data_IF_969473906098
#
_entry.id   IF_969473906098
#
_cell.length_a   1.000
_cell.length_b   1.000
_cell.length_c   1.000
_cell.angle_alpha   90.00
_cell.angle_beta   90.00
_cell.angle_gamma   90.00
#
_symmetry.space_group_name_H-M   'P 1'
#
loop_
_entity.id
_entity.type
_entity.pdbx_description
1 polymer ?
#
# COMPACT_ATOMS: atom_id res chain seq x y z
N UNK A 1 8.26 -18.17 1.45
CA UNK A 1 7.31 -17.71 2.75
C UNK A 1 7.60 -17.04 3.77
N UNK A 2 8.95 -16.71 4.27
CA UNK A 2 9.38 -16.18 5.61
C UNK A 2 9.47 -14.91 5.04
N UNK A 3 9.88 -14.54 4.14
CA UNK A 3 10.49 -13.26 3.77
C UNK A 3 8.68 -12.45 3.42
N UNK A 4 7.64 -13.22 2.74
CA UNK A 4 6.39 -12.63 2.82
C UNK A 4 5.86 -12.09 4.30
N UNK A 5 5.88 -13.30 4.55
CA UNK A 5 5.18 -13.21 6.06
C UNK A 5 6.04 -12.08 7.18
N UNK A 6 7.45 -12.28 6.82
CA UNK A 6 8.49 -10.30 7.31
C UNK A 6 7.86 -9.40 6.99
N UNK A 7 7.71 -9.15 5.48
CA UNK A 7 7.12 -8.51 4.94
C UNK A 7 5.30 -7.82 5.77
N UNK A 8 4.69 -8.88 5.33
CA UNK A 8 3.37 -8.89 5.97
C UNK A 8 3.52 -8.03 7.64
N UNK A 9 4.14 -8.64 8.54
CA UNK A 9 4.45 -8.02 9.88
C UNK A 9 4.65 -7.03 9.74
N UNK A 10 5.85 -6.31 8.77
CA UNK A 10 6.23 -4.99 8.68
C UNK A 10 5.22 -4.04 8.36
N UNK A 11 4.60 -4.61 7.08
CA UNK A 11 3.38 -3.35 6.39
C UNK A 11 2.34 -3.21 7.69
N UNK A 12 2.08 -4.55 8.28
CA UNK A 12 1.14 -4.28 9.11
C UNK A 12 1.83 -3.61 10.49
N UNK A 13 2.68 -3.84 10.93
CA UNK A 13 3.32 -2.47 12.17
C UNK A 13 2.66 -1.46 11.55
N UNK A 14 3.12 -0.94 10.42
CA UNK A 14 3.82 0.27 9.88
C UNK A 14 2.17 0.93 9.69
N UNK A 15 1.01 0.12 9.29
CA UNK A 15 -0.53 0.80 9.08
C UNK A 15 -0.79 0.73 10.01
N UNK A 16 -0.85 0.11 11.43
CA UNK A 16 -1.47 -0.05 12.25
C UNK A 16 -0.71 1.44 13.52
N UNK A 17 0.41 1.86 12.77
CA UNK A 17 1.18 2.97 13.57
C UNK A 17 0.59 3.84 13.31
N UNK A 18 0.73 4.31 11.73
CA UNK A 18 -0.44 5.08 10.89
C UNK A 18 -1.64 5.30 11.19
N UNK A 19 -2.39 4.06 11.63
CA UNK A 19 -3.83 4.47 12.07
C UNK A 19 -4.06 4.99 13.39
N UNK A 20 -2.87 4.59 13.98
CA UNK A 20 -2.75 5.29 15.65
C UNK A 20 -2.97 6.38 15.87
N UNK A 21 -1.62 6.89 14.82
CA UNK A 21 -1.63 8.39 14.85
C UNK A 21 -2.59 9.03 14.19
N UNK A 22 -3.19 8.73 13.24
CA UNK A 22 -4.50 9.19 13.05
C UNK A 22 -5.74 9.40 13.04
N UNK A 23 -6.12 8.40 13.73
CA UNK A 23 -7.18 8.18 14.95
C UNK A 23 -7.21 8.72 16.03
N UNK A 24 -5.87 9.28 16.47
CA UNK A 24 -5.72 10.03 17.84
C UNK A 24 -5.43 11.30 17.18
N UNK A 25 -5.71 11.96 15.86
CA UNK A 25 -5.16 13.16 15.59
C UNK A 25 -4.01 13.47 15.81
N UNK A 26 -2.54 13.00 15.78
CA UNK A 26 -1.51 13.44 16.38
C UNK A 26 -1.18 14.18 15.18
N UNK A 27 -0.34 15.74 15.65
CA UNK A 27 0.05 16.24 14.75
C UNK A 27 -1.07 17.41 14.12
N UNK A 28 -2.47 17.72 15.11
CA UNK A 28 -3.16 18.24 14.56
C UNK A 28 -3.20 19.08 15.98
N UNK A 29 -4.04 20.81 15.78
CA UNK A 29 -3.90 21.70 17.07
C UNK A 29 -4.66 20.69 18.12
N UNK A 30 -4.54 20.71 19.57
CA UNK A 30 -5.05 20.53 20.59
C UNK A 30 -6.24 20.68 20.89
N UNK A 31 -6.79 21.90 20.07
CA UNK A 31 -8.35 21.88 20.26
C UNK A 31 -9.08 21.12 19.12
N UNK A 32 -8.79 20.84 18.13
CA UNK A 32 -9.13 19.80 17.13
C UNK A 32 -9.32 18.63 17.77
N UNK A 33 -8.12 18.17 18.39
CA UNK A 33 -7.68 16.72 18.74
C UNK A 33 -9.27 16.72 19.64
N UNK A 34 -8.92 17.25 20.54
CA UNK A 34 -10.31 17.12 21.92
C UNK A 34 -11.48 17.19 21.15
N UNK A 35 -11.90 18.22 20.16
CA UNK A 35 -13.14 18.22 19.41
C UNK A 35 -13.64 16.33 19.06
N UNK A 36 -12.41 15.97 18.04
CA UNK A 36 -12.59 14.62 17.91
C UNK A 36 -12.21 13.58 18.39
N UNK A 37 -11.93 13.42 19.79
CA UNK A 37 -12.24 12.56 20.88
C UNK A 37 -13.99 12.84 21.16
N UNK A 38 -14.48 13.46 20.62
CA UNK A 38 -15.77 13.82 20.85
C UNK A 38 -16.48 12.86 19.75
N UNK A 39 -16.01 12.53 18.70
CA UNK A 39 -16.50 12.26 17.33
C UNK A 39 -17.78 10.80 18.06
N UNK A 40 -17.64 9.99 18.82
CA UNK A 40 -18.16 8.98 18.56
C UNK A 40 -19.19 8.86 19.76
N UNK A 41 -19.51 10.20 20.54
CA UNK A 41 -20.53 10.57 21.15
C UNK A 41 -21.00 11.48 20.88
N UNK A 42 -21.12 12.15 19.52
CA UNK A 42 -21.79 13.13 19.01
C UNK A 42 -21.08 13.02 17.50
N UNK A 43 -22.33 12.25 16.54
CA UNK A 43 -22.95 11.89 15.22
C UNK A 43 -22.77 13.64 14.48
N UNK A 44 -22.99 14.69 15.02
CA UNK A 44 -23.16 16.06 14.57
C UNK A 44 -21.66 16.27 13.80
N UNK A 45 -20.68 15.21 14.55
CA UNK A 45 -19.04 15.33 14.04
C UNK A 45 -18.97 14.83 13.09
N UNK A 46 -18.87 15.18 12.08
CA UNK A 46 -18.62 14.25 10.49
C UNK A 46 -17.40 14.43 10.24
N UNK A 47 -16.29 14.89 10.37
CA UNK A 47 -14.70 14.73 10.87
C UNK A 47 -14.06 16.17 10.13
N UNK A 48 -12.52 16.04 9.80
CA UNK A 48 -11.83 17.30 9.53
C UNK A 48 -11.85 17.23 8.17
N UNK A 49 -11.70 17.86 7.79
CA UNK A 49 -11.37 18.13 6.19
C UNK A 49 -10.45 17.66 5.60
N UNK A 50 -9.31 17.06 6.04
CA UNK A 50 -8.46 16.27 5.77
C UNK A 50 -8.83 14.68 5.37
N UNK A 51 -9.92 14.36 6.39
CA UNK A 51 -10.76 13.00 6.49
C UNK A 51 -11.45 12.90 5.39
N UNK A 52 -12.35 13.75 4.73
CA UNK A 52 -13.54 13.90 3.87
C UNK A 52 -12.47 13.86 2.52
N UNK A 53 -11.91 15.05 2.07
CA UNK A 53 -10.96 14.79 0.73
C UNK A 53 -9.96 13.35 0.88
N UNK A 54 -10.17 13.40 -0.45
CA UNK A 54 -9.51 12.07 -0.89
C UNK A 54 -9.05 12.61 -2.42
N UNK A 55 -7.24 12.20 -2.71
CA UNK A 55 -6.67 13.22 -3.94
C UNK A 55 -5.64 12.05 -4.19
N UNK A 56 -5.94 12.17 -5.84
CA UNK A 56 -4.57 11.65 -6.29
C UNK A 56 -2.58 11.98 -5.97
N UNK A 57 -2.26 10.99 -5.95
CA UNK A 57 -0.96 11.42 -5.16
C UNK A 57 -0.19 12.57 -5.93
N UNK A 58 -0.35 12.68 -7.47
CA UNK A 58 0.16 13.40 -8.35
C UNK A 58 -0.11 14.86 -7.78
N UNK A 59 -1.82 14.78 -7.31
CA UNK A 59 -2.31 16.59 -6.86
C UNK A 59 -2.08 16.57 -5.01
N UNK A 60 -1.69 15.89 -4.52
CA UNK A 60 -1.49 16.32 -3.27
C UNK A 60 -0.45 17.80 -2.65
N UNK A 61 0.42 17.82 -3.26
CA UNK A 61 0.75 18.92 -2.94
C UNK A 61 0.45 20.46 -3.21
N UNK A 62 -0.21 20.21 -4.32
CA UNK A 62 -1.30 21.41 -4.69
C UNK A 62 -2.66 21.43 -3.91
N UNK A 63 -3.27 20.21 -3.82
CA UNK A 63 -4.29 20.03 -2.95
C UNK A 63 -4.28 20.84 -1.35
N UNK A 64 -2.82 20.40 -0.65
CA UNK A 64 -2.52 20.71 0.71
C UNK A 64 -2.23 22.13 0.65
N UNK A 65 -1.58 22.44 -0.13
CA UNK A 65 -1.35 24.18 -0.85
C UNK A 65 -2.36 25.01 -0.64
N UNK A 66 -3.54 24.68 -1.73
CA UNK A 66 -4.90 24.85 -1.84
C UNK A 66 -5.56 25.29 -0.43
N UNK A 67 -5.72 24.26 0.38
CA UNK A 67 -6.26 23.89 1.31
C UNK A 67 -5.47 24.63 2.75
N UNK A 68 -4.23 24.28 2.78
CA UNK A 68 -3.42 25.43 3.72
C UNK A 68 -4.08 24.95 5.23
N UNK A 69 -4.41 25.85 5.85
CA UNK A 69 -4.71 25.39 7.64
C UNK A 69 -6.40 25.16 7.55
N UNK A 70 -6.46 24.95 6.40
CA UNK A 70 -8.19 24.64 6.31
C UNK A 70 -8.60 23.15 6.12
N UNK A 71 -7.01 22.42 6.45
CA UNK A 71 -7.21 21.03 6.14
C UNK A 71 -7.63 20.83 7.26
N UNK A 72 -7.82 21.64 8.30
CA UNK A 72 -7.50 20.97 10.09
C UNK A 72 -9.29 21.40 10.30
N UNK A 73 -9.93 22.27 9.58
CA UNK A 73 -11.25 22.90 10.14
C UNK A 73 -12.23 21.61 10.28
N UNK A 74 -12.66 21.23 10.95
CA UNK A 74 -14.15 20.43 11.65
C UNK A 74 -15.16 20.77 10.50
N UNK A 75 -15.93 19.65 10.01
CA UNK A 75 -17.02 19.72 9.23
C UNK A 75 -17.73 19.25 10.61
N UNK A 76 -18.96 19.98 10.59
CA UNK A 76 -20.19 19.85 10.98
C UNK A 76 -21.80 19.28 10.81
N UNK A 77 -22.79 18.41 11.24
CA UNK A 77 -24.12 18.46 10.30
C UNK A 77 -24.36 19.96 10.17
N UNK A 78 -24.82 20.71 11.24
CA UNK A 78 -25.69 21.78 11.45
C UNK A 78 -24.54 23.30 12.06
N UNK A 79 -24.83 24.12 12.13
CA UNK A 79 -24.21 25.27 12.61
C UNK A 79 -24.74 25.60 14.81
N UNK A 80 -26.08 24.67 14.32
CA UNK A 80 -26.07 24.58 16.28
C UNK A 80 -24.93 23.80 17.00
N UNK A 81 -24.45 22.39 16.13
CA UNK A 81 -23.16 21.56 16.49
C UNK A 81 -22.08 22.38 16.71
N UNK A 82 -21.78 22.92 15.33
CA UNK A 82 -20.45 24.09 16.19
C UNK A 82 -20.57 24.79 16.88
N UNK A 83 -21.65 25.85 17.22
CA UNK A 83 -22.29 26.79 18.84
C UNK A 83 -21.94 25.78 19.54
N UNK A 84 -22.23 25.04 19.94
CA UNK A 84 -21.93 23.85 21.31
C UNK A 84 -20.60 23.39 21.34
N UNK A 85 -19.89 23.06 20.08
CA UNK A 85 -18.76 23.04 20.48
C UNK A 85 -17.53 23.80 20.53
N UNK A 86 -18.01 25.01 19.92
CA UNK A 86 -17.62 26.31 20.22
C UNK A 86 -17.23 26.59 21.65
N UNK A 87 -18.48 26.31 22.77
CA UNK A 87 -19.08 26.58 23.72
C UNK A 87 -18.25 25.59 24.69
N UNK A 88 -17.92 24.21 24.49
CA UNK A 88 -17.42 23.64 24.78
C UNK A 88 -15.75 23.82 24.97
N UNK A 89 -15.01 24.34 24.07
CA UNK A 89 -13.82 24.47 23.70
C UNK A 89 -13.72 26.25 24.48
N UNK A 90 -14.32 26.70 24.46
CA UNK A 90 -14.43 28.20 25.21
C UNK A 90 -14.18 27.82 26.68
N UNK A 91 -14.93 26.96 27.52
CA UNK A 91 -15.09 26.44 28.72
C UNK A 91 -14.02 25.44 29.13
N UNK A 92 -13.84 24.58 28.43
CA UNK A 92 -12.75 23.95 28.59
C UNK A 92 -11.08 24.61 28.66
N UNK A 93 -11.32 25.67 27.93
CA UNK A 93 -10.03 26.44 27.64
C UNK A 93 -8.92 25.65 26.47
N UNK A 94 -9.53 25.22 25.61
CA UNK A 94 -8.91 24.08 25.10
C UNK A 94 -8.15 24.87 23.61
N UNK A 95 -8.87 26.19 23.64
CA UNK A 95 -8.37 27.14 22.50
C UNK A 95 -9.21 27.17 21.13
N UNK A 96 -8.48 27.34 20.03
CA UNK A 96 -9.41 27.69 19.15
C UNK A 96 -10.06 26.80 17.62
N UNK A 97 -10.93 26.28 17.16
CA UNK A 97 -11.11 25.45 16.06
C UNK A 97 -11.69 26.49 15.09
N UNK A 98 -11.68 26.24 14.22
CA UNK A 98 -12.83 27.09 12.79
C UNK A 98 -13.84 25.23 12.71
N UNK A 99 -15.15 25.68 12.77
CA UNK A 99 -15.74 24.65 12.35
C UNK A 99 -16.59 24.70 10.89
N UNK A 100 -17.00 24.04 10.03
CA UNK A 100 -17.58 23.98 9.40
C UNK A 100 -18.78 23.55 9.05
N UNK A 101 -19.91 24.07 9.37
CA UNK A 101 -21.40 23.74 8.99
C UNK A 101 -21.92 23.29 8.03
N UNK A 102 -22.20 22.04 7.22
CA UNK A 102 -22.77 21.75 5.98
C UNK A 102 -23.77 22.37 5.66
N UNK A 103 -24.73 22.56 6.84
CA UNK A 103 -26.63 23.27 6.09
C UNK A 103 -26.14 24.80 5.96
N UNK A 104 -25.28 25.63 6.21
CA UNK A 104 -24.86 26.38 5.63
C UNK A 104 -23.81 27.01 4.96
N UNK A 105 -23.11 25.86 4.52
CA UNK A 105 -22.35 26.02 3.40
C UNK A 105 -22.90 25.96 2.18
N UNK A 106 -23.00 26.47 1.52
CA UNK A 106 -23.52 26.27 0.08
C UNK A 106 -22.42 26.76 -0.75
N UNK A 107 -22.71 25.63 -2.04
CA UNK A 107 -20.97 26.19 -2.75
C UNK A 107 -21.35 27.73 -3.81
N UNK A 108 -20.35 28.06 -3.72
CA UNK A 108 -19.41 29.13 -4.03
C UNK A 108 -19.65 29.10 -5.59
N UNK A 109 -20.11 29.89 -6.27
CA UNK A 109 -19.60 30.07 -8.28
C UNK A 109 -18.23 29.50 -8.11
N UNK A 110 -17.91 28.42 -8.83
CA UNK A 110 -16.88 27.88 -9.37
C UNK A 110 -16.55 28.34 -10.02
N UNK A 111 -14.70 28.43 -10.83
CA UNK A 111 -14.45 29.22 -12.18
C UNK A 111 -14.39 28.18 -13.32
N UNK A 112 -15.27 27.00 -12.97
CA UNK A 112 -15.84 26.14 -14.40
C UNK A 112 -16.34 27.13 -15.62
N UNK A 113 -17.13 28.16 -15.46
CA UNK A 113 -17.13 29.06 -16.47
C UNK A 113 -16.60 30.41 -17.07
N UNK A 114 -15.15 30.18 -16.31
CA UNK A 114 -14.20 31.05 -16.54
C UNK A 114 -13.08 30.83 -17.39
N UNK A 115 -12.59 31.89 -18.32
CA UNK A 115 -12.07 31.48 -19.47
C UNK A 115 -10.57 31.11 -18.94
N UNK A 116 -10.14 31.36 -17.85
CA UNK A 116 -9.19 30.76 -17.28
C UNK A 116 -8.90 29.12 -17.65
N UNK A 117 -9.55 28.53 -17.42
CA UNK A 117 -9.77 27.14 -17.16
C UNK A 117 -8.88 26.51 -18.55
N UNK A 118 -9.20 27.14 -19.80
CA UNK A 118 -8.67 27.07 -21.01
C UNK A 118 -6.71 27.60 -21.16
N UNK A 119 -6.27 27.69 -20.12
CA UNK A 119 -5.44 28.39 -20.75
C UNK A 119 -4.03 27.59 -20.51
N UNK A 120 -3.25 27.67 -21.22
CA UNK A 120 -1.74 26.64 -21.06
C UNK A 120 -1.31 26.80 -19.86
N UNK A 121 -0.88 25.29 -19.40
CA UNK A 121 -0.44 25.06 -18.43
C UNK A 121 -1.62 24.74 -17.06
N UNK A 122 -3.19 25.10 -17.44
CA UNK A 122 -3.89 24.82 -16.89
C UNK A 122 -4.05 23.43 -16.25
N UNK A 123 -3.85 22.79 -15.46
CA UNK A 123 -3.91 21.77 -15.04
C UNK A 123 -6.05 20.99 -14.36
N UNK A 124 -6.63 22.09 -13.67
CA UNK A 124 -7.86 22.38 -13.45
C UNK A 124 -8.41 22.98 -12.21
N UNK A 125 -9.51 22.86 -12.10
CA UNK A 125 -10.22 23.50 -10.87
C UNK A 125 -9.54 22.95 -9.46
N UNK A 126 -9.08 22.67 -8.95
CA UNK A 126 -9.08 22.27 -7.50
C UNK A 126 -10.10 21.50 -6.74
N UNK A 127 -11.37 21.87 -6.83
CA UNK A 127 -12.40 21.09 -6.35
C UNK A 127 -12.53 19.99 -7.64
N UNK A 128 -12.33 20.13 -8.39
CA UNK A 128 -12.07 18.51 -9.85
C UNK A 128 -11.42 17.95 -9.41
N UNK A 129 -10.66 18.15 -9.02
CA UNK A 129 -9.10 17.45 -8.80
C UNK A 129 -8.86 16.44 -7.42
N UNK A 130 -10.09 16.51 -6.48
CA UNK A 130 -10.70 15.74 -5.49
C UNK A 130 -11.85 14.77 -5.33
N UNK A 131 -11.75 14.29 -4.34
CA UNK A 131 -12.63 13.07 -4.59
C UNK A 131 -13.75 13.24 -3.25
N UNK A 132 -14.92 13.38 -3.14
CA UNK A 132 -15.40 13.36 -2.20
C UNK A 132 -16.83 12.99 -2.12
N UNK A 133 -17.46 12.38 -1.24
CA UNK A 133 -18.79 11.98 -0.90
C UNK A 133 -20.02 12.83 -1.68
N UNK A 134 -21.11 12.66 -2.00
CA UNK A 134 -21.75 13.57 -3.12
C UNK A 134 -22.63 14.64 -1.79
N UNK A 135 -22.54 14.01 -0.39
CA UNK A 135 -22.90 15.04 0.60
C UNK A 135 -22.07 16.39 0.84
N UNK A 136 -21.01 16.29 0.17
CA UNK A 136 -19.64 17.52 0.56
C UNK A 136 -18.95 17.84 -0.91
N UNK A 137 -19.98 17.61 -1.54
CA UNK A 137 -19.48 18.80 -3.26
C UNK A 137 -19.53 19.89 -2.91
N UNK A 138 -20.77 20.48 -2.05
CA UNK A 138 -20.70 22.07 -2.11
C UNK A 138 -19.48 22.21 -1.13
N UNK A 139 -18.80 21.56 -0.15
CA UNK A 139 -17.78 22.07 0.91
C UNK A 139 -16.89 22.07 -0.32
N UNK A 140 -16.23 21.20 -0.96
CA UNK A 140 -15.46 20.80 -1.58
C UNK A 140 -15.56 22.05 -2.73
N UNK A 141 -16.55 22.66 -3.10
CA UNK A 141 -16.46 23.56 -4.35
C UNK A 141 -16.46 24.95 -3.55
N UNK A 142 -17.10 25.35 -2.01
CA UNK A 142 -16.75 26.10 -1.11
C UNK A 142 -15.14 26.62 -1.05
N UNK A 143 -14.46 25.51 -0.99
CA UNK A 143 -12.66 25.48 -0.08
C UNK A 143 -12.35 25.85 -1.23
N UNK A 144 -12.37 24.82 -2.10
CA UNK A 144 -11.71 24.61 -3.91
C UNK A 144 -11.79 25.20 -4.99
N UNK A 145 -13.48 25.37 -5.38
CA UNK A 145 -13.93 26.10 -6.52
C UNK A 145 -13.27 27.47 -7.30
N UNK A 146 -12.64 28.00 -6.59
CA UNK A 146 -11.92 29.43 -6.69
C UNK A 146 -10.71 29.00 -6.97
N UNK A 147 -10.21 28.18 -6.39
CA UNK A 147 -8.40 27.87 -6.98
C UNK A 147 -8.08 27.28 -8.13
N UNK A 148 -7.23 27.44 -8.73
CA UNK A 148 -6.80 27.01 -10.26
C UNK A 148 -5.63 26.06 -9.72
N UNK A 149 -5.54 25.16 -10.14
CA UNK A 149 -4.13 24.01 -9.82
C UNK A 149 -3.67 24.56 -11.58
N UNK A 150 -2.57 24.85 -11.40
CA UNK A 150 -1.55 24.89 -13.11
C UNK A 150 0.19 24.14 -12.65
N UNK A 151 0.73 23.24 -13.78
CA UNK A 151 1.75 22.96 -14.40
C UNK A 151 3.11 22.96 -13.27
N UNK A 152 3.23 24.33 -13.25
CA UNK A 152 4.67 24.44 -13.13
C UNK A 152 4.41 26.76 -12.61
N UNK A 153 5.22 27.20 -12.19
CA UNK A 153 5.01 28.39 -11.55
C UNK A 153 4.95 29.57 -12.62
N UNK A 154 5.85 29.50 -14.06
CA UNK A 154 6.15 30.26 -14.81
C UNK A 154 4.71 30.08 -15.66
N UNK A 155 3.99 29.33 -15.94
CA UNK A 155 2.54 28.77 -16.36
C UNK A 155 1.37 30.23 -15.19
N UNK A 156 1.73 30.00 -14.10
CA UNK A 156 1.09 30.61 -12.79
C UNK A 156 1.20 31.83 -13.47
N UNK A 157 2.38 32.17 -13.24
CA UNK A 157 2.82 33.88 -13.47
C UNK A 157 2.29 34.23 -14.80
N UNK A 158 2.16 33.66 -15.96
CA UNK A 158 1.45 33.83 -17.21
C UNK A 158 -0.05 34.41 -16.84
N UNK A 159 -0.92 33.62 -16.34
CA UNK A 159 -2.11 33.16 -16.24
C UNK A 159 -2.42 34.54 -15.07
N UNK A 160 -1.43 34.72 -14.20
CA UNK A 160 -1.98 35.74 -13.03
C UNK A 160 -2.05 36.80 -13.51
N UNK A 161 -0.98 37.78 -14.38
CA UNK A 161 -0.65 38.65 -14.69
C UNK A 161 -1.91 38.98 -16.21
N UNK A 162 -2.63 37.79 -16.84
CA UNK A 162 -3.07 38.10 -17.71
C UNK A 162 -4.66 38.21 -16.85
N UNK A 163 -4.78 37.74 -15.77
CA UNK A 163 -6.06 38.01 -15.15
C UNK A 163 -5.86 39.08 -14.03
N UNK A 164 -4.78 40.03 -14.21
CA UNK A 164 -4.57 41.17 -13.02
C UNK A 164 -4.57 40.67 -11.88
N UNK A 165 -4.13 39.88 -11.47
CA UNK A 165 -3.70 38.72 -10.12
C UNK A 165 -5.15 38.98 -9.36
N UNK A 166 -6.10 38.45 -10.04
CA UNK A 166 -7.42 38.17 -9.31
C UNK A 166 -7.44 36.88 -9.26
N UNK A 167 -7.15 35.78 -9.61
CA UNK A 167 -7.05 34.15 -9.35
C UNK A 167 -6.29 33.98 -7.93
N UNK A 168 -6.58 33.16 -7.91
CA UNK A 168 -5.51 31.87 -6.56
C UNK A 168 -5.70 30.72 -7.52
N UNK A 169 -4.09 30.79 -7.48
CA UNK A 169 -3.34 29.62 -8.53
C UNK A 169 -2.19 29.13 -7.58
N UNK A 170 -2.39 27.72 -7.33
CA UNK A 170 -1.80 26.22 -7.17
C UNK A 170 -1.14 25.93 -8.40
N UNK A 171 0.62 25.88 -7.93
CA UNK A 171 1.44 25.01 -8.58
C UNK A 171 1.57 23.46 -8.29
N UNK A 172 1.56 22.45 -9.19
CA UNK A 172 1.63 21.02 -8.88
C UNK A 172 2.43 20.97 -7.42
N UNK A 173 3.60 22.20 -7.62
CA UNK A 173 5.09 21.71 -6.61
C UNK A 173 4.91 22.65 -5.44
N UNK A 174 3.64 23.13 -5.29
CA UNK A 174 2.86 24.04 -3.99
C UNK A 174 3.44 25.30 -3.76
N UNK A 175 3.80 25.56 -5.47
CA UNK A 175 3.73 27.16 -5.20
C UNK A 175 2.08 27.67 -4.94
N UNK A 176 2.29 29.24 -4.45
CA UNK A 176 1.05 29.64 -4.42
C UNK A 176 0.96 31.03 -4.59
N UNK A 177 -0.26 31.42 -5.30
CA UNK A 177 0.08 32.87 -6.28
C UNK A 177 -1.66 33.26 -5.60
N UNK A 178 -1.86 34.42 -4.82
CA UNK A 178 -3.03 34.85 -4.57
C UNK A 178 -3.52 36.42 -5.22
N UNK A 179 -4.49 36.28 -4.88
CA UNK A 179 -5.34 37.57 -5.56
C UNK A 179 -5.09 38.65 -4.84
N UNK A 180 -4.11 39.85 -5.53
CA UNK A 180 -3.18 40.93 -5.48
C UNK A 180 -2.22 40.98 -5.62
N UNK A 181 -1.31 39.48 -5.75
CA UNK A 181 0.12 39.44 -6.28
C UNK A 181 1.11 38.96 -5.32
N UNK A 182 0.59 38.38 -4.02
CA UNK A 182 1.22 37.84 -2.99
C UNK A 182 1.73 36.39 -3.58
N UNK A 183 2.97 36.04 -3.43
CA UNK A 183 3.19 34.48 -3.73
C UNK A 183 4.09 34.27 -2.50
N UNK A 184 3.62 32.50 -2.28
CA UNK A 184 4.16 31.66 -1.47
C UNK A 184 4.87 31.10 -2.02
N UNK A 185 6.04 30.33 -2.06
CA UNK A 185 6.64 29.22 -2.80
C UNK A 185 8.19 29.13 -2.00
N UNK A 186 8.81 28.11 -2.96
CA UNK A 186 9.96 27.50 -2.12
C UNK A 186 9.75 26.04 -1.95
N UNK A 187 11.25 25.28 -1.11
CA UNK A 187 10.55 23.72 -0.95
C UNK A 187 9.50 23.37 0.17
N UNK A 188 8.79 22.65 -0.89
CA UNK A 188 7.33 22.43 -0.12
C UNK A 188 8.04 21.37 1.34
N UNK A 189 7.72 22.23 2.54
CA UNK A 189 7.63 21.70 3.70
C UNK A 189 6.11 20.79 4.24
N UNK A 190 6.13 19.51 3.77
CA UNK A 190 5.10 19.02 3.94
C UNK A 190 5.31 18.59 5.40
N UNK A 191 4.66 19.54 6.21
CA UNK A 191 5.08 19.40 8.12
C UNK A 191 3.74 17.92 8.32
N UNK A 192 2.90 18.32 8.06
CA UNK A 192 1.04 17.78 8.35
C UNK A 192 0.97 16.33 7.21
N UNK A 193 1.78 16.38 5.94
CA UNK A 193 1.35 15.27 4.99
C UNK A 193 -0.14 14.54 4.97
N UNK A 194 -1.18 15.06 5.54
CA UNK A 194 -2.45 14.74 5.98
C UNK A 194 -3.24 14.48 5.28
N UNK A 195 -3.06 14.54 3.85
CA UNK A 195 -4.09 13.87 3.00
C UNK A 195 -3.43 13.11 2.32
N UNK A 196 -1.63 12.47 2.09
CA UNK A 196 -0.40 11.56 1.64
C UNK A 196 -0.95 10.37 2.69
N UNK A 197 -0.73 10.90 4.36
CA UNK A 197 -1.12 9.98 5.32
C UNK A 197 -2.25 8.92 4.74
N UNK A 198 -3.58 9.35 5.00
CA UNK A 198 -5.02 8.83 4.46
C UNK A 198 -4.69 7.50 3.46
N UNK A 199 -3.88 8.37 2.37
CA UNK A 199 -3.28 7.60 0.69
C UNK A 199 -2.34 5.92 1.41
N UNK A 200 -1.43 6.65 1.95
CA UNK A 200 -0.50 5.32 2.42
C UNK A 200 -1.00 4.49 3.24
N UNK A 201 -1.78 4.83 4.15
CA UNK A 201 -2.98 4.03 5.07
C UNK A 201 -3.58 2.61 3.99
N UNK A 202 -4.42 3.74 3.06
CA UNK A 202 -5.86 2.93 1.99
C UNK A 202 -4.18 1.89 1.02
N UNK A 203 -3.22 2.36 0.84
CA UNK A 203 -2.41 1.21 -0.38
C UNK A 203 -1.67 0.41 1.04
N UNK A 204 -1.56 0.67 2.21
CA UNK A 204 -1.10 -0.38 2.78
C UNK A 204 -1.73 -1.56 3.32
N UNK A 205 -2.95 -0.79 3.53
CA UNK A 205 -4.26 -1.33 3.79
C UNK A 205 -4.39 -2.75 2.23
N UNK A 206 -3.95 -2.75 1.60
CA UNK A 206 -4.56 -3.32 0.10
C UNK A 206 -3.31 -4.25 0.03
N UNK A 207 -2.31 -3.94 0.28
CA UNK A 207 -0.41 -4.77 0.51
C UNK A 207 -1.00 -5.59 1.75
N UNK A 208 -1.03 -5.20 2.81
CA UNK A 208 -1.46 -6.04 4.06
C UNK A 208 -2.16 -7.23 3.09
N UNK A 209 -3.19 -7.23 2.93
CA UNK A 209 -4.39 -7.63 2.32
C UNK A 209 -3.76 -9.00 1.45
N UNK A 210 -3.17 -8.00 0.33
CA UNK A 210 -2.32 -9.16 -0.66
C UNK A 210 -1.15 -9.87 -0.13
N UNK A 211 -0.29 -9.50 0.80
CA UNK A 211 0.54 -10.36 1.48
C UNK A 211 -0.23 -11.33 2.08
N UNK A 212 -1.16 -10.83 2.68
CA UNK A 212 -1.77 -11.87 3.91
C UNK A 212 -2.90 -12.93 2.92
N UNK A 213 -3.20 -13.27 1.81
CA UNK A 213 -3.70 -13.66 0.74
C UNK A 213 -2.23 -14.87 0.19
N UNK A 214 -1.67 -14.15 -0.60
CA UNK A 214 0.11 -14.93 -0.73
C UNK A 214 0.56 -15.29 -0.19
N UNK A 215 0.90 -15.09 1.45
CA UNK A 215 1.31 -15.86 2.82
C UNK A 215 0.67 -17.58 3.00
N UNK A 216 -1.30 -17.18 2.93
CA UNK A 216 -2.32 -18.16 2.68
C UNK A 216 -1.81 -19.32 1.90
N UNK A 217 -1.72 -19.09 0.48
CA UNK A 217 -1.66 -20.08 -0.73
C UNK A 217 -0.41 -20.08 -0.49
N UNK A 218 0.78 -19.60 0.19
CA UNK A 218 2.10 -20.61 -0.14
C UNK A 218 2.21 -21.55 0.72
N UNK A 219 1.43 -20.92 2.28
CA UNK A 219 1.21 -21.86 3.53
C UNK A 219 0.52 -23.68 2.97
N UNK A 220 -0.91 -23.48 2.52
CA UNK A 220 -1.29 -24.29 1.84
C UNK A 220 -0.07 -25.22 0.56
N UNK A 221 0.20 -24.67 -0.52
CA UNK A 221 1.09 -25.03 -1.17
C UNK A 221 2.14 -26.00 -0.43
N UNK A 222 3.00 -25.32 0.51
CA UNK A 222 3.74 -25.70 1.36
C UNK A 222 3.21 -26.88 2.23
N UNK A 223 2.52 -27.05 2.64
CA UNK A 223 1.70 -28.29 3.47
C UNK A 223 0.99 -29.48 2.29
N UNK A 224 0.93 -29.37 0.91
CA UNK A 224 0.29 -29.95 -0.13
C UNK A 224 1.51 -30.53 -0.37
N UNK A 225 2.35 -29.96 -0.53
CA UNK A 225 4.12 -30.60 -0.73
C UNK A 225 4.83 -31.61 0.12
N UNK A 226 4.53 -30.82 1.70
CA UNK A 226 4.68 -31.52 2.57
C UNK A 226 4.18 -32.84 2.43
N UNK A 227 2.82 -33.33 2.23
CA UNK A 227 1.79 -34.34 1.87
C UNK A 227 2.28 -35.20 1.04
N UNK A 228 2.70 -34.33 -0.38
CA UNK A 228 3.13 -35.44 -1.02
C UNK A 228 4.35 -35.61 -1.33
N UNK A 229 5.37 -35.46 -0.43
CA UNK A 229 6.52 -35.82 -0.03
C UNK A 229 6.46 -36.85 0.98
N UNK A 230 5.42 -36.67 1.80
CA UNK A 230 5.49 -37.83 3.11
C UNK A 230 5.24 -39.03 2.48
N UNK A 231 3.51 -38.86 1.24
CA UNK A 231 3.62 -39.98 0.92
C UNK A 231 4.82 -40.74 -0.32
N UNK A 232 5.39 -40.04 -0.99
CA UNK A 232 6.29 -40.42 -1.96
C UNK A 232 7.47 -41.26 -0.71
N UNK A 233 7.67 -41.02 0.06
CA UNK A 233 8.57 -41.66 1.13
C UNK A 233 7.90 -42.53 1.84
N UNK A 234 6.82 -42.98 1.52
CA UNK A 234 6.06 -44.09 2.62
C UNK A 234 5.96 -44.93 1.04
N UNK A 235 5.85 -44.83 -0.33
CA UNK A 235 6.12 -45.47 -1.16
C UNK A 235 7.25 -46.28 -1.78
N UNK A 236 8.24 -45.21 -1.08
CA UNK A 236 10.20 -45.30 -1.54
C UNK A 236 10.17 -46.36 -0.44
N UNK A 237 9.42 -46.19 0.84
CA UNK A 237 9.94 -47.37 1.86
C UNK A 237 9.33 -48.30 1.83
N UNK A 238 8.47 -48.89 0.89
CA UNK A 238 7.58 -49.94 0.59
C UNK A 238 8.01 -50.52 -0.42
N UNK A 239 8.84 -49.82 -1.60
CA UNK A 239 9.13 -50.57 -2.64
C UNK A 239 11.01 -50.72 -2.48
N UNK A 240 11.58 -49.72 -1.22
CA UNK A 240 12.74 -50.48 -0.59
C UNK A 240 12.45 -52.11 -0.02
N UNK A 241 11.52 -52.23 0.87
CA UNK A 241 10.94 -53.21 1.52
C UNK A 241 10.76 -54.82 0.37
N UNK A 242 9.85 -54.07 -0.59
CA UNK A 242 9.87 -55.13 -1.58
C UNK A 242 11.03 -55.64 -2.28
N UNK A 243 11.75 -54.86 -3.00
CA UNK A 243 12.69 -54.75 -3.09
C UNK A 243 13.85 -55.79 -2.46
N UNK A 244 13.95 -55.82 -1.07
CA UNK A 244 14.97 -56.18 0.34
C UNK A 244 14.31 -57.85 -0.50
N UNK A 245 12.89 -57.82 0.13
CA UNK A 245 12.11 -58.83 0.08
C UNK A 245 12.39 -59.91 -1.51
N UNK A 246 12.20 -59.29 -2.55
CA UNK A 246 12.33 -60.21 -3.40
C UNK A 246 13.86 -60.28 -4.05
N UNK A 247 15.01 -59.84 -3.43
CA UNK A 247 16.46 -60.04 -2.90
C UNK A 247 16.24 -61.04 -2.25
N UNK A 248 15.81 -60.96 -1.62
CA UNK A 248 15.77 -62.06 -0.55
C UNK A 248 15.77 -63.38 -1.01
N UNK A 249 14.29 -63.56 -1.96
CA UNK A 249 13.80 -64.77 -2.56
C UNK A 249 14.48 -65.10 -3.91
N UNK A 250 14.93 -63.96 -4.48
CA UNK A 250 16.33 -64.03 -6.21
C UNK A 250 17.33 -65.04 -4.83
N UNK A 251 18.09 -64.86 -4.25
CA UNK A 251 19.29 -65.41 -3.07
C UNK A 251 18.59 -66.75 -3.30
N UNK A 252 17.40 -66.93 -2.42
CA UNK A 252 17.25 -68.35 -2.04
C UNK A 252 16.65 -69.14 -3.37
N UNK A 253 16.23 -68.50 -4.18
CA UNK A 253 16.12 -69.26 -5.41
C UNK A 253 16.99 -69.58 -6.81
N UNK A 254 18.51 -68.70 -6.35
CA UNK A 254 19.80 -68.47 -6.41
C UNK A 254 20.44 -69.91 -5.61
N UNK A 255 20.22 -70.35 -4.27
CA UNK A 255 20.32 -71.07 -3.35
C UNK A 255 20.10 -72.24 -4.01
N UNK A 256 18.52 -72.75 -4.14
CA UNK A 256 17.94 -73.86 -4.61
C UNK A 256 18.25 -74.16 -6.20
N UNK A 257 18.65 -73.05 -7.31
CA UNK A 257 19.14 -73.66 -8.82
C UNK A 257 20.43 -74.18 -8.51
N UNK A 258 21.14 -74.15 -7.21
CA UNK A 258 22.10 -74.89 -7.33
C UNK A 258 22.11 -76.01 -6.75
N UNK A 259 20.96 -76.18 -6.34
CA UNK A 259 20.98 -77.78 -5.39
C UNK A 259 20.06 -78.44 -6.76
N UNK A 260 18.95 -77.68 -7.34
CA UNK A 260 18.42 -78.19 -8.90
C UNK A 260 18.94 -78.27 -9.96
N UNK A 261 20.32 -78.19 -10.25
CA UNK A 261 21.18 -78.55 -11.23
C UNK A 261 21.53 -80.01 -11.63
N UNK A 262 20.85 -81.10 -10.94
CA UNK A 262 20.91 -82.16 -10.49
C UNK A 262 19.13 -82.87 -11.15
N UNK A 263 18.46 -81.94 -11.40
CA UNK A 263 17.33 -82.20 -12.44
C UNK A 263 16.69 -81.49 -13.74
N UNK A 264 17.93 -81.75 -14.63
CA UNK A 264 17.79 -80.70 -15.58
C UNK A 264 16.40 -80.44 -16.25
N UNK A 265 15.02 -81.65 -16.62
CA UNK A 265 13.95 -80.77 -16.73
C UNK A 265 12.91 -80.27 -16.32
N UNK A 266 13.37 -79.68 -14.95
CA UNK A 266 12.16 -79.33 -14.05
C UNK A 266 12.78 -77.87 -13.94
N UNK A 267 13.97 -77.70 -14.44
CA UNK A 267 14.81 -76.18 -14.35
C UNK A 267 14.30 -75.91 -15.49
N UNK A 268 13.81 -75.85 -16.38
CA UNK A 268 13.48 -75.39 -17.95
C UNK A 268 12.14 -74.82 -17.65
N UNK A 269 11.15 -75.40 -17.13
CA UNK A 269 9.80 -74.80 -16.26
C UNK A 269 9.96 -73.69 -15.69
N UNK A 270 11.09 -73.94 -14.89
CA UNK A 270 11.19 -72.82 -13.33
C UNK A 270 11.85 -71.80 -14.37
N UNK A 271 12.92 -72.06 -15.03
CA UNK A 271 13.28 -70.79 -16.21
C UNK A 271 12.53 -70.20 -16.61
N UNK A 272 11.62 -70.60 -17.40
CA UNK A 272 10.79 -69.92 -17.81
C UNK A 272 9.81 -69.30 -17.36
N UNK A 273 9.14 -69.49 -16.14
CA UNK A 273 8.43 -68.47 -15.42
C UNK A 273 9.35 -67.39 -14.68
N UNK A 274 10.68 -67.75 -14.00
CA UNK A 274 11.02 -66.99 -13.65
C UNK A 274 11.98 -66.20 -14.41
N UNK A 275 11.77 -66.41 -15.90
CA UNK A 275 12.53 -65.21 -16.76
C UNK A 275 10.72 -64.55 -17.36
N UNK A 276 9.74 -64.56 -17.03
CA UNK A 276 8.72 -63.82 -17.35
C UNK A 276 8.10 -63.26 -16.23
N UNK A 277 8.85 -64.02 -14.67
CA UNK A 277 8.55 -62.64 -13.27
C UNK A 277 9.58 -62.10 -13.92
N UNK A 278 10.48 -61.73 -14.27
CA UNK A 278 11.73 -60.93 -14.33
C UNK A 278 11.43 -59.76 -15.05
N UNK A 279 10.94 -60.87 -16.46
CA UNK A 279 10.41 -59.51 -17.34
C UNK A 279 9.06 -58.39 -17.00
N UNK A 280 8.03 -58.88 -16.32
CA UNK A 280 7.44 -58.19 -15.48
C UNK A 280 8.29 -57.16 -14.26
N UNK A 281 8.72 -57.59 -13.63
CA UNK A 281 9.27 -56.76 -12.88
C UNK A 281 10.23 -55.62 -13.62
N UNK A 282 10.60 -56.08 -14.73
CA UNK A 282 12.13 -55.48 -15.79
C UNK A 282 10.66 -54.07 -15.82
N UNK A 283 9.21 -54.64 -16.48
CA UNK A 283 8.62 -53.54 -16.91
C UNK A 283 7.69 -52.59 -15.71
N UNK A 284 7.86 -53.14 -14.53
CA UNK A 284 7.05 -52.14 -13.50
C UNK A 284 8.44 -51.39 -13.08
N UNK A 285 9.63 -52.09 -13.03
CA UNK A 285 10.86 -50.87 -12.70
C UNK A 285 11.14 -49.62 -13.77
N UNK A 286 11.06 -50.10 -15.07
CA UNK A 286 11.04 -49.06 -16.01
C UNK A 286 9.71 -48.24 -15.87
N UNK A 287 8.27 -48.45 -15.44
CA UNK A 287 7.12 -47.77 -15.43
C UNK A 287 7.72 -46.95 -13.77
N UNK A 288 8.04 -47.93 -12.88
CA UNK A 288 8.46 -46.94 -11.37
C UNK A 288 9.15 -46.06 -11.88
N UNK A 289 10.52 -46.32 -12.82
CA UNK A 289 11.69 -45.01 -13.47
C UNK A 289 11.16 -44.04 -13.77
N UNK A 290 10.09 -44.32 -14.80
CA UNK A 290 9.19 -43.27 -16.08
C UNK A 290 8.41 -42.14 -14.58
N UNK A 291 7.75 -42.84 -13.26
CA UNK A 291 7.04 -42.26 -12.92
C UNK A 291 7.99 -41.08 -11.95
N UNK A 292 9.23 -42.06 -11.23
CA UNK A 292 10.04 -41.14 -10.63
C UNK A 292 10.86 -40.24 -11.28
N UNK A 293 11.17 -39.97 -12.85
CA UNK A 293 11.57 -39.35 -13.38
C UNK A 293 10.47 -38.07 -13.68
N UNK A 294 9.47 -38.62 -13.95
CA UNK A 294 8.20 -37.27 -13.98
C UNK A 294 8.42 -36.66 -13.02
N UNK A 295 8.14 -37.02 -11.76
CA UNK A 295 8.02 -36.69 -10.15
C UNK A 295 9.65 -35.81 -9.87
N UNK A 296 10.54 -36.48 -10.72
CA UNK A 296 11.95 -35.82 -10.10
C UNK A 296 11.88 -34.29 -11.39
N UNK A 297 10.90 -34.50 -12.36
CA UNK A 297 10.89 -32.95 -13.52
C UNK A 297 10.12 -32.39 -12.51
N UNK A 298 8.93 -32.58 -12.07
CA UNK A 298 8.44 -32.06 -11.46
C UNK A 298 8.66 -31.40 -10.92
N UNK A 299 9.61 -31.87 -9.89
CA UNK A 299 10.15 -31.17 -8.36
C UNK A 299 11.20 -30.11 -8.86
N UNK A 300 11.99 -30.48 -10.13
CA UNK A 300 12.70 -29.47 -10.78
C UNK A 300 12.18 -28.12 -11.24
N UNK A 301 10.87 -28.50 -11.83
CA UNK A 301 10.05 -27.42 -12.39
C UNK A 301 9.09 -26.70 -11.34
N UNK A 302 9.16 -27.07 -9.98
CA UNK A 302 8.91 -26.47 -8.78
C UNK A 302 10.32 -25.54 -8.09
N UNK A 303 10.79 -26.20 -8.17
CA UNK A 303 12.67 -25.33 -7.84
C UNK A 303 12.55 -24.31 -8.39
N UNK A 304 12.31 -24.23 -10.08
CA UNK A 304 12.38 -23.01 -10.80
C UNK A 304 11.31 -22.05 -10.84
N UNK A 305 10.14 -22.68 -10.46
CA UNK A 305 9.26 -21.65 -9.99
C UNK A 305 9.68 -20.82 -8.97
N UNK A 306 9.43 -21.49 -8.04
CA UNK A 306 10.17 -21.21 -6.28
C UNK A 306 10.86 -20.45 -6.86
N UNK A 307 12.42 -20.50 -7.35
CA UNK A 307 13.68 -19.67 -7.53
C UNK A 307 12.96 -18.04 -8.53
N UNK A 308 11.99 -18.83 -9.93
CA UNK A 308 11.44 -17.42 -10.04
C UNK A 308 10.54 -16.93 -9.25
N UNK A 309 9.66 -16.83 -8.37
CA UNK A 309 9.54 -16.47 -7.27
C UNK A 309 9.88 -15.92 -6.77
N UNK A 310 10.94 -16.66 -5.82
CA UNK A 310 11.91 -15.72 -5.19
C UNK A 310 12.62 -14.71 -5.57
N UNK A 311 12.88 -14.60 -6.81
CA UNK A 311 13.59 -13.27 -8.11
C UNK A 311 12.49 -12.50 -8.21
N UNK A 312 10.73 -12.34 -8.43
CA UNK A 312 10.18 -11.78 -8.15
C UNK A 312 9.81 -11.06 -6.73
N UNK A 313 9.81 -11.80 -5.85
CA UNK A 313 10.07 -11.44 -4.55
C UNK A 313 11.27 -10.57 -4.43
N UNK A 314 12.26 -10.35 -4.69
CA UNK A 314 13.44 -9.91 -4.64
C UNK A 314 13.45 -8.40 -5.18
N UNK A 315 12.91 -8.93 -6.67
CA UNK A 315 12.56 -7.40 -7.25
C UNK A 315 11.48 -6.76 -6.31
N UNK A 316 10.19 -6.80 -6.40
CA UNK A 316 9.48 -6.27 -5.55
C UNK A 316 10.26 -5.76 -4.26
N UNK A 317 11.13 -6.37 -3.68
CA UNK A 317 12.06 -5.65 -2.43
C UNK A 317 12.56 -4.70 -2.74
N UNK A 318 13.38 -4.84 -3.48
CA UNK A 318 14.02 -4.16 -4.38
C UNK A 318 13.18 -2.18 -4.73
N UNK A 319 12.28 -2.41 -5.27
CA UNK A 319 10.96 -1.58 -6.03
C UNK A 319 10.61 -1.09 -4.23
N UNK A 320 10.71 -2.11 -3.34
CA UNK A 320 9.93 -1.40 -2.18
C UNK A 320 11.35 -0.44 -1.54
N UNK A 321 12.12 -1.30 -1.74
CA UNK A 321 13.27 -0.20 -0.72
C UNK A 321 13.93 1.10 -1.68
N UNK A 322 13.81 0.77 -2.88
CA UNK A 322 14.36 2.17 -3.61
C UNK A 322 12.87 3.10 -3.51
N UNK A 323 11.74 2.68 -3.43
CA UNK A 323 10.27 3.40 -3.01
C UNK A 323 10.19 3.98 -1.30
N UNK A 324 10.72 3.11 -0.38
CA UNK A 324 11.60 3.82 0.68
C UNK A 324 12.58 4.88 0.47
N UNK A 325 13.53 4.98 -0.27
CA UNK A 325 14.57 5.91 -0.08
C UNK A 325 14.25 6.67 -0.96
N UNK A 326 13.29 7.00 -1.89
CA UNK A 326 12.29 7.52 -2.74
C UNK A 326 11.95 9.00 -1.59
N UNK A 327 10.83 7.98 -0.62
CA UNK A 327 10.20 8.47 0.76
C UNK A 327 11.41 9.31 1.75
N UNK A 328 12.13 8.42 1.85
CA UNK A 328 13.11 8.83 3.19
C UNK A 328 13.72 10.66 2.51
N UNK A 329 14.35 10.45 1.02
CA UNK A 329 14.85 11.61 0.30
C UNK A 329 13.41 12.75 0.59
N UNK A 330 12.38 12.34 0.45
CA UNK A 330 11.45 13.48 0.57
C UNK A 330 11.08 13.87 1.91
N UNK A 331 11.31 12.98 2.70
CA UNK A 331 10.96 13.38 4.11
C UNK A 331 12.14 14.21 4.37
N UNK A 332 13.51 14.14 4.19
CA UNK A 332 14.56 14.88 4.29
C UNK A 332 14.71 16.31 3.49
N UNK A 333 14.19 16.28 2.37
CA UNK A 333 13.88 17.72 1.44
C UNK A 333 12.68 18.02 2.16
N UNK A 334 11.57 17.47 2.93
CA UNK A 334 10.64 18.29 3.47
C UNK A 334 11.20 19.29 4.92
N UNK A 335 12.49 18.09 5.68
CA UNK A 335 12.59 17.99 6.75
C UNK A 335 13.80 19.73 6.83
N UNK A 336 14.56 19.49 5.51
CA UNK A 336 15.51 20.36 5.05
C UNK A 336 14.41 21.58 4.96
N UNK A 337 13.40 21.99 3.97
CA UNK A 337 11.91 22.60 4.15
C UNK A 337 11.64 23.29 5.42
N UNK A 338 11.55 22.30 5.85
CA UNK A 338 10.76 23.00 7.69
C UNK A 338 11.93 24.01 7.95
N UNK A 339 12.84 24.10 8.03
CA UNK A 339 14.16 24.21 8.55
C UNK A 339 14.55 25.89 7.85
N UNK A 340 14.00 25.47 6.44
CA UNK A 340 14.19 27.03 5.67
C UNK A 340 13.08 27.90 5.99
N UNK A 341 12.02 27.16 5.85
CA UNK A 341 10.75 27.52 6.21
C UNK A 341 10.45 28.60 7.91
N UNK A 342 11.32 27.74 8.72
CA UNK A 342 11.30 28.50 9.90
C UNK A 342 12.00 29.60 10.14
N UNK A 343 13.81 29.62 9.19
CA UNK A 343 14.99 30.07 9.19
C UNK A 343 13.78 31.78 8.84
N UNK A 344 13.18 31.19 7.74
CA UNK A 344 12.36 32.84 6.97
C UNK A 344 11.33 33.20 7.64
N UNK A 345 10.86 32.35 9.03
CA UNK A 345 9.54 32.94 9.80
C UNK A 345 10.44 34.04 10.40
N UNK A 346 11.53 33.20 11.25
CA UNK A 346 12.41 33.84 12.24
C UNK A 346 12.81 35.39 11.60
N UNK A 347 13.56 35.43 10.36
CA UNK A 347 13.65 36.61 9.76
C UNK A 347 12.66 38.02 9.48
N UNK A 348 11.32 36.98 9.38
CA UNK A 348 10.35 37.94 9.02
C UNK A 348 9.95 38.61 10.28
N UNK A 349 9.68 38.20 11.33
CA UNK A 349 9.26 37.86 12.51
C UNK A 349 10.87 39.18 12.98
N UNK A 350 11.82 38.93 12.81
CA UNK A 350 12.92 39.76 13.08
C UNK A 350 12.69 41.19 12.09
N UNK A 351 12.37 41.24 10.92
CA UNK A 351 11.67 42.15 10.07
C UNK A 351 10.64 43.16 10.65
N UNK A 352 9.93 42.24 10.88
CA UNK A 352 8.58 42.96 11.38
C UNK A 352 8.69 43.98 13.13
N UNK A 353 9.63 43.01 13.47
CA UNK A 353 9.92 44.41 15.14
C UNK A 353 11.05 45.30 15.09
N UNK A 354 11.41 45.23 13.69
CA UNK A 354 12.54 46.23 13.45
C UNK A 354 11.74 47.22 12.24
N UNK A 355 10.54 47.18 11.91
CA UNK A 355 10.12 48.34 11.24
C UNK A 355 9.04 49.09 12.01
N UNK A 356 9.10 48.91 13.62
CA UNK A 356 8.49 49.76 14.57
C UNK A 356 9.17 51.02 14.90
#
# INVERSE_FOLDING_TARGET
>A
HDKIVQNYHREKSRLESLVNITERYDGYGNSIRKIMELKDSNPGILGVIADIVKVERKYETAIETALGGTIQNIVTDKESTAKELIAYLKQNKLGRATFLPLNAISGRNTLEKEPCIKENGVIGIASNLVRVSFEYENLAKYLLGRILVVDNIDNALLIAKKYKYSLRIVTLEGEQLNPGGSMTGGAFKNSSNLLGRRREIEELKKSVSELSKSSTELKTKIADNRAKIASIRELIDADNKANREVSLAVNTEQMNLNQAKQKLSEIRIIYDKDKAETTEIDRQIKEIDENKNQVSGSLSALDIQNESSRKEIENLNKQLEAKKAELDKANDDIENLKRRFSSVEQKTAFIQENII
#
